data_IF_547025150813
#
_entry.id   IF_547025150813
#
_cell.length_a   1.000
_cell.length_b   1.000
_cell.length_c   1.000
_cell.angle_alpha   90.00
_cell.angle_beta   90.00
_cell.angle_gamma   90.00
#
_symmetry.space_group_name_H-M   'P 1'
#
loop_
_entity.id
_entity.type
_entity.pdbx_description
1 polymer ?
#
# COMPACT_ATOMS: atom_id res chain seq x y z
N UNK A 1 -15.20 -3.20 4.79
CA UNK A 1 -14.68 -3.15 5.31
C UNK A 1 -13.99 -4.62 6.09
N UNK A 2 -15.20 -5.50 6.37
CA UNK A 2 -15.04 -6.06 7.07
C UNK A 2 -13.92 -7.67 7.22
N UNK A 3 -13.18 -7.77 5.81
CA UNK A 3 -12.07 -8.51 5.89
C UNK A 3 -11.08 -7.91 7.02
N UNK A 4 -10.90 -6.52 6.71
CA UNK A 4 -9.75 -5.72 7.83
C UNK A 4 -9.96 -5.73 9.40
N UNK A 5 -11.05 -5.99 9.90
CA UNK A 5 -11.79 -6.10 11.32
C UNK A 5 -11.69 -7.65 11.75
N UNK A 6 -11.85 -8.75 10.92
CA UNK A 6 -11.49 -9.79 10.82
C UNK A 6 -10.52 -10.45 11.48
N UNK A 7 -8.97 -9.87 10.62
CA UNK A 7 -7.94 -9.51 11.03
C UNK A 7 -7.17 -9.35 12.09
N UNK A 8 -8.11 -8.03 12.85
CA UNK A 8 -7.81 -7.51 13.91
C UNK A 8 -8.59 -8.10 14.80
N UNK A 9 -9.67 -9.00 15.00
CA UNK A 9 -10.37 -10.05 15.95
C UNK A 9 -9.46 -11.24 15.78
N UNK A 10 -8.77 -11.92 15.03
CA UNK A 10 -7.91 -12.86 14.14
C UNK A 10 -6.68 -12.44 15.69
N UNK A 11 -5.93 -11.50 15.47
CA UNK A 11 -4.47 -10.79 16.37
C UNK A 11 -5.04 -11.03 17.42
N UNK A 12 -6.30 -10.51 17.99
CA UNK A 12 -6.56 -10.42 19.35
C UNK A 12 -6.74 -11.58 20.19
N UNK A 13 -7.05 -12.26 19.29
CA UNK A 13 -7.43 -13.79 20.04
C UNK A 13 -6.33 -14.61 19.73
N UNK A 14 -5.69 -15.32 18.71
CA UNK A 14 -4.99 -16.10 18.36
C UNK A 14 -3.25 -15.67 18.42
N UNK A 15 -3.33 -14.29 18.28
CA UNK A 15 -1.70 -13.73 18.54
C UNK A 15 -1.17 -14.25 18.93
N UNK A 16 0.22 -14.97 18.78
CA UNK A 16 1.43 -15.00 19.84
C UNK A 16 2.31 -13.36 20.14
N UNK A 17 2.53 -13.15 21.68
CA UNK A 17 3.48 -12.16 21.80
C UNK A 17 4.78 -12.59 21.50
N UNK A 18 5.70 -11.27 20.72
CA UNK A 18 6.80 -11.55 20.18
C UNK A 18 7.74 -10.32 20.98
N UNK A 19 8.76 -9.93 20.93
CA UNK A 19 9.61 -9.25 20.98
C UNK A 19 9.62 -8.71 19.89
N UNK A 20 10.08 -7.17 19.53
CA UNK A 20 10.47 -6.34 18.23
C UNK A 20 11.38 -5.50 18.27
N UNK A 21 12.31 -5.23 17.29
CA UNK A 21 13.18 -3.88 17.73
C UNK A 21 13.08 -3.04 18.43
N UNK A 22 11.51 -2.50 17.96
CA UNK A 22 11.17 -1.09 19.20
C UNK A 22 11.25 -1.47 20.41
N UNK A 23 11.18 -2.82 21.02
CA UNK A 23 10.90 -2.66 22.04
C UNK A 23 9.51 -2.86 23.08
N UNK A 24 8.73 -2.21 22.33
CA UNK A 24 7.45 -1.96 22.40
C UNK A 24 6.66 -3.65 22.79
N UNK A 25 7.23 -4.70 21.94
CA UNK A 25 6.36 -5.74 21.84
C UNK A 25 5.02 -5.72 20.81
N UNK A 26 4.70 -6.92 20.13
CA UNK A 26 3.80 -7.43 19.02
C UNK A 26 2.83 -8.48 19.82
N UNK A 27 1.61 -8.69 19.65
CA UNK A 27 0.51 -9.50 19.00
C UNK A 27 0.93 -9.66 17.52
N UNK A 28 0.85 -11.27 17.10
CA UNK A 28 1.36 -11.49 15.89
C UNK A 28 0.48 -12.73 15.51
N UNK A 29 -0.02 -12.75 14.20
CA UNK A 29 -0.04 -13.85 13.51
C UNK A 29 0.46 -14.42 12.13
N UNK A 30 1.20 -15.19 11.82
CA UNK A 30 1.66 -15.55 10.67
C UNK A 30 0.79 -15.95 9.73
N UNK A 31 0.89 -15.35 8.38
CA UNK A 31 -0.13 -15.64 7.42
C UNK A 31 -1.66 -15.59 7.10
N UNK A 32 -2.00 -14.28 6.72
CA UNK A 32 -3.16 -13.68 6.36
C UNK A 32 -3.55 -13.59 5.45
N UNK A 33 -4.68 -13.25 4.40
CA UNK A 33 -5.56 -13.28 3.18
C UNK A 33 -6.46 -12.50 3.47
N UNK A 34 -6.62 -11.20 2.73
CA UNK A 34 -7.56 -10.28 2.64
C UNK A 34 -7.69 -10.17 1.20
N UNK A 35 -9.40 -10.03 1.18
CA UNK A 35 -9.78 -9.78 -0.55
C UNK A 35 -11.01 -8.68 -0.45
N UNK A 36 -10.52 -7.58 -1.74
CA UNK A 36 -11.17 -6.28 -1.63
C UNK A 36 -12.15 -6.44 -3.14
N UNK A 37 -13.11 -6.68 -3.22
CA UNK A 37 -13.79 -5.99 -4.79
C UNK A 37 -14.07 -4.67 -4.97
N UNK A 38 -13.34 -4.10 -5.92
CA UNK A 38 -13.55 -2.78 -6.13
C UNK A 38 -14.57 -2.32 -6.81
N UNK A 39 -15.21 -3.27 -7.66
CA UNK A 39 -16.73 -2.70 -7.50
C UNK A 39 -17.43 -2.53 -6.83
N UNK A 40 -17.40 -3.07 -5.64
CA UNK A 40 -17.82 -2.80 -4.54
C UNK A 40 -17.67 -1.39 -3.63
N UNK A 41 -16.76 -0.90 -4.23
CA UNK A 41 -16.58 0.38 -3.34
C UNK A 41 -14.60 0.51 -3.33
N UNK A 42 -13.88 1.75 -3.09
CA UNK A 42 -12.33 2.06 -2.84
C UNK A 42 -12.57 1.59 -1.38
N UNK A 43 -11.62 0.50 -0.97
CA UNK A 43 -11.17 0.42 0.62
C UNK A 43 -10.60 0.78 1.52
N UNK A 44 -11.08 2.22 1.88
CA UNK A 44 -10.71 2.73 2.67
C UNK A 44 -11.46 2.68 3.99
N UNK A 45 -10.70 2.48 4.98
CA UNK A 45 -11.85 1.84 6.20
C UNK A 45 -12.72 3.27 6.67
N UNK A 46 -13.52 3.24 7.00
CA UNK A 46 -14.79 3.89 7.68
C UNK A 46 -14.81 3.78 9.48
N UNK A 47 -14.42 2.74 10.57
CA UNK A 47 -14.32 2.55 11.21
C UNK A 47 -12.86 3.67 11.89
N UNK A 48 -12.00 4.26 11.62
CA UNK A 48 -11.43 5.35 11.59
C UNK A 48 -10.75 6.03 10.66
N UNK A 49 -10.95 7.42 10.64
CA UNK A 49 -10.34 8.23 9.43
C UNK A 49 -8.68 8.16 9.01
N UNK A 50 -8.94 8.06 8.16
CA UNK A 50 -7.27 7.92 7.08
C UNK A 50 -7.26 9.47 6.49
N UNK A 51 -5.95 9.79 6.52
CA UNK A 51 -5.34 10.89 5.60
C UNK A 51 -5.00 10.39 4.78
N UNK A 52 -6.14 10.14 3.58
CA UNK A 52 -6.17 10.22 2.32
C UNK A 52 -4.63 10.78 1.49
N UNK A 53 -4.37 12.26 1.38
CA UNK A 53 -3.30 13.00 0.93
C UNK A 53 -2.63 12.20 1.15
N UNK A 54 -2.29 11.57 2.32
CA UNK A 54 -0.80 11.16 2.99
C UNK A 54 -1.03 9.38 1.40
N UNK A 55 -1.97 9.36 1.43
CA UNK A 55 -1.41 7.77 0.93
C UNK A 55 -1.42 8.21 -0.81
N UNK A 56 -2.08 9.03 -1.40
CA UNK A 56 -2.02 9.22 -3.05
C UNK A 56 -0.54 10.14 -3.20
N UNK A 57 -0.17 11.06 -2.49
CA UNK A 57 1.21 11.09 -2.48
C UNK A 57 2.32 10.50 -2.38
N UNK A 58 2.14 9.68 -1.79
CA UNK A 58 3.02 8.39 -1.16
C UNK A 58 3.13 7.71 -2.43
N UNK A 59 1.88 7.41 -3.05
CA UNK A 59 2.05 6.20 -4.22
C UNK A 59 2.26 7.27 -5.23
N UNK A 60 2.06 8.87 -5.75
CA UNK A 60 2.60 9.34 -6.66
C UNK A 60 4.02 9.23 -7.00
N UNK A 61 4.81 9.76 -5.41
CA UNK A 61 6.39 9.29 -4.96
C UNK A 61 6.70 8.16 -5.54
N UNK A 62 6.05 6.65 -5.29
CA UNK A 62 6.88 5.53 -5.89
C UNK A 62 6.77 5.64 -6.99
N UNK A 63 5.63 6.05 -8.07
CA UNK A 63 5.55 5.84 -9.40
C UNK A 63 6.49 7.04 -9.93
N UNK A 64 6.91 8.28 -8.80
CA UNK A 64 7.41 8.73 -9.61
C UNK A 64 9.52 8.63 -9.59
N UNK A 65 9.45 7.30 -8.74
CA UNK A 65 10.52 6.70 -8.51
C UNK A 65 11.74 7.72 -7.54
N UNK A 66 10.77 8.33 -7.06
CA UNK A 66 11.86 9.16 -6.09
C UNK A 66 11.96 8.62 -4.63
N UNK A 67 13.34 9.07 -3.73
CA UNK A 67 13.58 8.10 -2.52
C UNK A 67 13.78 9.63 -1.38
N UNK A 68 13.79 10.79 -1.94
CA UNK A 68 13.66 11.74 -1.13
C UNK A 68 12.52 12.52 -0.78
N UNK A 69 12.49 12.76 0.85
CA UNK A 69 11.04 12.91 1.06
C UNK A 69 10.81 14.97 1.04
N UNK A 70 11.48 15.52 0.19
CA UNK A 70 11.15 16.81 -0.26
C UNK A 70 9.81 16.84 -1.23
N UNK A 71 9.64 16.23 -1.99
CA UNK A 71 8.22 16.01 -2.58
C UNK A 71 7.44 15.41 -1.47
N UNK A 72 7.20 14.91 -0.40
CA UNK A 72 6.40 14.39 0.32
C UNK A 72 6.21 15.33 1.32
N UNK A 73 7.01 16.38 1.43
CA UNK A 73 7.29 17.49 2.51
C UNK A 73 6.31 18.45 2.47
N UNK A 74 6.80 19.27 1.03
CA UNK A 74 6.01 19.83 -0.11
C UNK A 74 4.66 19.86 0.16
N UNK A 75 4.15 18.71 0.04
CA UNK A 75 2.78 18.44 0.10
C UNK A 75 2.52 18.32 1.74
N UNK A 76 2.56 18.36 2.47
CA UNK A 76 2.49 18.56 3.87
C UNK A 76 2.61 16.71 4.04
N UNK A 77 3.21 15.90 3.40
CA UNK A 77 3.54 14.63 4.12
C UNK A 77 4.35 14.68 4.79
N UNK A 78 4.46 13.21 6.37
CA UNK A 78 5.57 13.65 6.95
C UNK A 78 5.36 12.35 7.38
N UNK A 79 5.53 10.87 6.77
CA UNK A 79 5.18 9.61 7.01
C UNK A 79 6.21 8.91 6.85
N UNK A 80 6.84 9.50 6.07
CA UNK A 80 8.85 8.83 6.09
C UNK A 80 9.87 9.97 6.37
N UNK A 81 9.67 10.77 7.48
CA UNK A 81 10.62 11.82 8.35
C UNK A 81 11.43 11.24 9.09
N UNK A 82 11.07 10.38 9.89
CA UNK A 82 11.66 9.36 10.91
C UNK A 82 12.43 8.45 10.26
N UNK A 83 12.73 8.00 9.38
CA UNK A 83 13.91 7.07 8.20
C UNK A 83 14.57 8.17 7.56
N UNK A 84 14.20 8.93 7.24
CA UNK A 84 15.05 10.05 6.48
C UNK A 84 16.49 10.25 6.97
N UNK A 85 17.45 10.52 6.28
CA UNK A 85 18.63 11.27 6.55
C UNK A 85 18.77 12.46 6.44
N UNK A 86 19.91 13.50 6.79
CA UNK A 86 19.72 14.59 7.00
C UNK A 86 19.65 16.03 5.50
N UNK A 87 19.63 14.82 4.57
CA UNK A 87 19.28 15.08 3.32
C UNK A 87 18.12 15.04 2.51
N UNK A 88 17.37 14.14 3.63
CA UNK A 88 15.82 13.74 3.27
C UNK A 88 16.05 12.42 2.12
N UNK A 89 17.25 11.52 2.36
CA UNK A 89 17.12 10.40 1.64
C UNK A 89 16.99 9.51 2.34
N UNK A 90 16.27 8.68 1.66
CA UNK A 90 15.79 7.35 2.32
C UNK A 90 16.40 6.23 1.78
N UNK A 91 17.73 6.09 0.84
CA UNK A 91 18.38 4.97 -0.20
C UNK A 91 17.24 4.72 -0.85
N UNK A 92 17.93 3.65 -1.28
CA UNK A 92 17.12 2.84 -2.99
C UNK A 92 15.57 1.87 -2.59
N UNK A 93 14.60 2.77 -1.57
CA UNK A 93 13.89 2.14 -1.46
C UNK A 93 12.90 2.11 -2.52
N UNK A 94 11.56 1.59 -2.79
CA UNK A 94 10.45 1.25 -3.46
C UNK A 94 10.17 2.12 -4.55
N UNK A 95 10.42 3.47 -4.52
CA UNK A 95 10.45 3.98 -5.92
C UNK A 95 11.48 3.53 -6.70
N UNK A 96 13.11 3.56 -6.19
CA UNK A 96 14.12 3.28 -6.86
C UNK A 96 13.63 2.01 -7.39
N UNK A 97 13.26 0.89 -6.40
CA UNK A 97 13.27 -0.44 -7.17
C UNK A 97 12.28 -0.71 -8.41
N UNK A 98 10.94 0.12 -8.30
CA UNK A 98 9.89 -0.15 -8.67
C UNK A 98 10.34 0.43 -10.69
N UNK A 99 11.33 1.81 -10.49
CA UNK A 99 11.40 2.47 -11.42
C UNK A 99 12.73 2.14 -12.37
N UNK A 100 13.59 1.99 -11.47
CA UNK A 100 14.97 2.20 -11.71
C UNK A 100 16.23 0.97 -11.39
N UNK A 101 15.47 -0.50 -11.38
CA UNK A 101 16.62 -1.36 -11.13
C UNK A 101 17.63 -2.02 -11.55
N UNK A 102 18.74 -1.61 -11.10
CA UNK A 102 19.90 -1.75 -11.38
C UNK A 102 19.90 -3.24 -12.29
N UNK A 103 20.79 -3.36 -13.36
CA UNK A 103 21.22 -4.26 -14.24
C UNK A 103 22.59 -4.53 -14.28
N UNK A 104 23.20 -5.54 -14.12
CA UNK A 104 24.45 -6.19 -13.90
C UNK A 104 25.44 -5.52 -15.01
N UNK A 105 24.84 -5.14 -15.94
CA UNK A 105 25.53 -4.03 -17.67
C UNK A 105 25.69 -2.52 -17.16
N UNK A 106 25.05 -1.71 -16.03
CA UNK A 106 25.20 -0.80 -15.91
C UNK A 106 23.51 -0.30 -16.31
N UNK A 107 22.86 -1.07 -16.91
CA UNK A 107 21.39 -0.42 -17.20
C UNK A 107 20.65 -0.35 -16.20
N UNK A 108 19.25 0.08 -16.05
CA UNK A 108 18.49 0.10 -15.01
C UNK A 108 17.00 -0.56 -16.15
N UNK A 109 16.34 -1.12 -15.11
CA UNK A 109 14.72 -1.83 -15.47
C UNK A 109 13.31 -0.92 -14.62
N UNK A 110 12.50 -0.22 -15.34
CA UNK A 110 11.45 -0.16 -14.97
C UNK A 110 10.09 -0.86 -15.07
N UNK A 111 10.46 -1.66 -14.09
CA UNK A 111 9.08 -2.75 -13.90
C UNK A 111 8.03 -1.88 -13.77
N UNK A 112 7.41 -1.12 -13.57
CA UNK A 112 6.23 -0.55 -14.01
C UNK A 112 5.84 -0.05 -15.31
N UNK A 113 6.58 0.49 -15.73
CA UNK A 113 6.71 0.71 -17.56
C UNK A 113 6.17 -0.28 -18.09
N UNK A 114 6.94 -1.61 -17.81
CA UNK A 114 7.41 -3.03 -18.42
C UNK A 114 5.69 -3.62 -18.02
N UNK A 115 5.35 -3.50 -16.88
CA UNK A 115 4.09 -4.79 -16.40
C UNK A 115 2.81 -3.73 -16.86
N UNK A 116 2.81 -2.56 -16.93
CA UNK A 116 1.59 -1.59 -17.89
C UNK A 116 1.58 -2.05 -19.47
N UNK A 117 3.17 -2.32 -19.90
CA UNK A 117 3.04 -2.38 -21.19
C UNK A 117 2.81 -3.66 -21.51
N UNK A 118 2.92 -4.82 -20.50
CA UNK A 118 2.68 -6.24 -20.91
C UNK A 118 1.34 -6.66 -20.45
N UNK A 119 0.77 -5.60 -20.05
CA UNK A 119 -0.82 -6.04 -19.72
C UNK A 119 -1.62 -5.38 -21.13
N UNK A 120 -0.80 -4.61 -21.51
CA UNK A 120 -1.65 -3.80 -22.96
C UNK A 120 -1.60 -5.36 -23.78
N UNK A 121 -0.41 -5.45 -24.10
CA UNK A 121 0.29 -6.44 -25.19
C UNK A 121 -0.29 -8.01 -24.60
N UNK A 122 -0.65 -8.65 -23.61
CA UNK A 122 -0.70 -10.06 -23.31
C UNK A 122 -1.07 -9.97 -22.21
N UNK A 123 -2.63 -9.72 -21.64
CA UNK A 123 -3.46 -9.51 -20.31
C UNK A 123 -2.68 -10.95 -19.48
N UNK A 124 -3.15 -12.65 -20.27
CA UNK A 124 -2.64 -13.40 -20.14
C UNK A 124 -1.46 -13.91 -19.44
N UNK A 125 -0.83 -13.18 -19.27
CA UNK A 125 0.79 -13.48 -19.08
C UNK A 125 0.80 -13.67 -17.26
N UNK A 126 1.63 -14.64 -17.01
CA UNK A 126 1.72 -14.81 -15.64
C UNK A 126 2.73 -14.02 -15.07
N UNK A 127 3.91 -13.05 -15.71
CA UNK A 127 4.69 -12.62 -15.26
C UNK A 127 4.33 -10.79 -15.14
N UNK A 128 3.53 -10.69 -14.78
CA UNK A 128 3.09 -9.17 -13.99
C UNK A 128 3.45 -8.76 -13.11
N UNK A 129 4.80 -8.71 -12.80
CA UNK A 129 5.19 -8.88 -10.92
C UNK A 129 6.15 -7.88 -11.20
N UNK A 130 6.21 -6.88 -10.15
CA UNK A 130 6.68 -5.82 -10.09
C UNK A 130 7.07 -6.31 -8.14
N UNK A 131 8.47 -5.76 -7.92
CA UNK A 131 9.17 -5.68 -6.90
C UNK A 131 9.88 -5.20 -6.27
N UNK A 132 9.53 -4.75 -5.17
CA UNK A 132 10.94 -4.09 -4.10
C UNK A 132 12.03 -4.63 -3.29
N UNK A 133 11.67 -5.69 -3.63
CA UNK A 133 12.79 -6.81 -2.53
C UNK A 133 13.83 -7.21 -3.60
N UNK A 134 15.10 -6.23 -2.96
CA UNK A 134 16.48 -6.68 -3.44
C UNK A 134 16.88 -6.63 -3.03
N UNK A 135 17.63 -8.43 -2.65
CA UNK A 135 18.73 -8.61 -1.48
C UNK A 135 19.72 -7.62 -1.58
N UNK A 136 20.24 -6.81 -3.00
CA UNK A 136 21.78 -6.58 -3.07
C UNK A 136 21.29 -5.28 -2.36
N UNK A 137 20.16 -4.53 -2.69
CA UNK A 137 20.25 -2.93 -1.70
C UNK A 137 19.59 -2.89 -0.94
N UNK A 138 19.17 -3.92 -0.06
CA UNK A 138 18.08 -3.75 1.07
C UNK A 138 18.56 -3.44 2.47
N UNK A 139 20.20 -3.77 2.24
CA UNK A 139 21.18 -2.92 4.23
C UNK A 139 21.05 -1.56 3.54
N UNK A 140 21.01 -0.81 2.19
CA UNK A 140 21.48 0.51 2.03
C UNK A 140 20.21 1.65 2.00
N UNK A 141 18.87 0.94 2.54
CA UNK A 141 18.02 1.38 2.50
C UNK A 141 17.24 1.61 3.84
N UNK A 142 17.20 2.71 3.99
CA UNK A 142 16.65 3.38 5.58
C UNK A 142 15.62 2.22 6.37
N UNK A 143 14.32 1.69 5.29
CA UNK A 143 13.83 1.01 5.89
C UNK A 143 13.45 -0.27 5.05
N UNK A 144 13.93 -1.04 5.01
CA UNK A 144 13.33 -2.25 4.44
C UNK A 144 11.97 -2.99 3.72
N UNK A 145 11.98 -2.72 2.03
CA UNK A 145 10.29 -2.95 2.47
C UNK A 145 9.78 -4.26 2.72
N UNK A 146 8.37 -3.53 3.38
CA UNK A 146 7.51 -4.26 3.81
C UNK A 146 6.60 -4.77 3.33
N UNK A 147 6.28 -4.27 1.99
CA UNK A 147 5.61 -4.54 0.86
C UNK A 147 6.40 -5.01 0.09
N UNK A 148 6.88 -6.52 -0.49
CA UNK A 148 8.34 -6.68 -1.01
C UNK A 148 7.59 -7.04 -2.70
N UNK A 149 6.51 -7.66 -3.14
CA UNK A 149 5.93 -7.33 -4.63
C UNK A 149 4.78 -7.43 -4.70
N UNK A 150 4.09 -7.55 -5.85
CA UNK A 150 2.88 -7.51 -6.07
C UNK A 150 3.09 -8.15 -7.75
N UNK A 151 1.86 -8.65 -8.04
CA UNK A 151 1.28 -9.55 -9.31
C UNK A 151 0.20 -9.07 -9.72
N UNK A 152 -0.50 -8.44 -11.10
CA UNK A 152 -1.54 -8.03 -11.46
C UNK A 152 -2.03 -9.40 -12.16
N UNK A 153 -3.27 -9.73 -12.21
CA UNK A 153 -4.13 -10.78 -13.29
C UNK A 153 -5.06 -10.07 -13.90
N UNK A 154 -5.32 -10.26 -15.03
CA UNK A 154 -6.24 -10.10 -15.85
C UNK A 154 -7.68 -11.59 -16.16
N UNK A 155 -8.56 -11.03 -16.05
CA UNK A 155 -9.46 -12.06 -16.38
C UNK A 155 -10.70 -11.10 -16.76
N UNK A 156 -11.63 -11.80 -17.75
CA UNK A 156 -12.67 -11.11 -17.77
C UNK A 156 -12.98 -9.50 -17.95
N UNK A 157 -11.83 -8.90 -18.57
CA UNK A 157 -11.98 -7.63 -19.06
C UNK A 157 -11.75 -7.04 -17.60
N UNK A 158 -11.32 -7.48 -16.62
CA UNK A 158 -10.90 -6.93 -15.18
C UNK A 158 -9.71 -7.19 -14.55
N UNK A 159 -8.85 -6.16 -14.25
CA UNK A 159 -7.35 -5.88 -13.55
C UNK A 159 -7.32 -6.32 -12.27
N UNK A 160 -6.96 -7.61 -11.90
CA UNK A 160 -7.06 -7.57 -10.10
C UNK A 160 -5.16 -7.29 -9.88
N UNK A 161 -5.32 -7.16 -8.38
CA UNK A 161 -3.83 -6.61 -7.89
C UNK A 161 -3.66 -8.10 -6.74
N UNK A 162 -2.51 -8.71 -6.42
CA UNK A 162 -2.42 -9.48 -5.29
C UNK A 162 -0.83 -8.42 -5.03
N UNK A 163 -0.89 -8.62 -3.42
CA UNK A 163 0.29 -8.05 -2.62
C UNK A 163 0.70 -8.60 -1.75
N UNK A 164 1.82 -9.55 -1.72
CA UNK A 164 2.58 -9.88 -0.78
C UNK A 164 3.28 -8.79 -0.01
N UNK A 165 2.55 -9.05 1.35
CA UNK A 165 3.81 -7.84 2.61
C UNK A 165 4.01 -8.33 3.85
N UNK A 166 5.51 -9.19 3.89
CA UNK A 166 6.40 -9.76 5.05
C UNK A 166 5.90 -9.57 6.28
N UNK A 167 6.00 -8.08 6.50
CA UNK A 167 5.55 -7.72 7.55
C UNK A 167 4.53 -6.42 8.11
N UNK A 168 3.52 -6.67 8.63
CA UNK A 168 2.49 -5.19 8.40
C UNK A 168 2.06 -4.90 10.06
N UNK A 169 2.31 -3.87 9.87
CA UNK A 169 1.73 -2.82 11.58
C UNK A 169 0.25 -2.89 11.07
N UNK A 170 -0.66 -3.60 11.64
CA UNK A 170 -1.90 -4.15 11.09
C UNK A 170 -3.01 -2.51 11.77
N UNK A 171 -2.42 -2.16 13.02
CA UNK A 171 -3.22 -0.81 13.23
C UNK A 171 -3.18 0.32 12.60
N UNK A 172 -1.69 1.05 11.91
CA UNK A 172 -1.40 2.32 11.52
C UNK A 172 -1.14 1.57 9.87
N UNK A 173 -0.19 0.56 9.42
CA UNK A 173 0.35 0.25 8.19
C UNK A 173 -0.73 0.04 7.11
N UNK A 174 -1.08 -1.03 7.66
CA UNK A 174 -2.80 -2.11 6.64
C UNK A 174 -3.44 -1.09 6.01
N UNK A 175 -4.08 -0.36 6.92
CA UNK A 175 -5.32 0.30 6.01
C UNK A 175 -4.54 1.69 5.20
N UNK A 176 -3.28 2.09 5.27
CA UNK A 176 -2.73 2.92 4.27
C UNK A 176 -2.60 2.04 3.15
N UNK A 177 -1.69 0.41 3.27
CA UNK A 177 -1.47 -0.15 2.01
C UNK A 177 -2.21 -0.47 1.54
N UNK A 178 -3.74 -0.72 1.85
CA UNK A 178 -5.05 -1.58 0.88
C UNK A 178 -5.46 -0.25 0.22
N UNK A 179 -5.51 0.93 0.75
CA UNK A 179 -5.96 2.19 0.30
C UNK A 179 -4.72 2.40 -1.10
N UNK A 180 -3.49 2.80 -0.81
CA UNK A 180 -2.65 2.72 -1.91
C UNK A 180 -2.82 1.45 -3.01
N UNK A 181 -2.59 0.21 -2.77
CA UNK A 181 -2.54 -0.72 -3.89
C UNK A 181 -4.28 -0.89 -4.16
N UNK A 182 -4.80 -0.71 -3.95
CA UNK A 182 -6.19 -0.13 -4.48
C UNK A 182 -6.39 0.59 -5.52
N UNK A 183 -5.84 1.72 -4.68
CA UNK A 183 -5.60 2.98 -6.04
C UNK A 183 -4.86 3.20 -7.23
N UNK A 184 -3.73 1.99 -6.84
CA UNK A 184 -2.38 1.56 -8.07
C UNK A 184 -3.73 0.94 -9.02
N UNK A 185 -4.49 0.10 -8.23
CA UNK A 185 -5.14 -1.50 -9.09
C UNK A 185 -6.31 -0.49 -10.10
N UNK A 186 -6.60 0.73 -9.40
CA UNK A 186 -7.60 1.33 -10.25
C UNK A 186 -6.95 2.68 -11.57
N UNK A 187 -5.68 3.01 -11.02
CA UNK A 187 -4.93 3.81 -11.83
C UNK A 187 -4.45 2.92 -13.60
N UNK A 188 -3.73 1.52 -12.81
CA UNK A 188 -3.54 0.70 -13.98
C UNK A 188 -4.51 0.27 -15.02
N UNK A 189 -5.53 -0.02 -13.86
CA UNK A 189 -7.13 -0.51 -15.05
C UNK A 189 -7.43 0.31 -15.66
N UNK A 190 -7.26 1.99 -15.30
CA UNK A 190 -8.17 3.05 -16.06
C UNK A 190 -6.77 3.16 -17.51
N UNK A 191 -5.67 2.93 -17.20
CA UNK A 191 -4.64 3.62 -18.42
C UNK A 191 -4.43 1.84 -19.39
N UNK A 192 -4.89 0.82 -19.04
CA UNK A 192 -4.61 -0.17 -19.72
C UNK A 192 -6.13 -0.68 -19.98
N UNK A 193 -7.09 0.36 -19.72
CA UNK A 193 -8.71 0.44 -20.66
C UNK A 193 -8.99 -0.79 -20.55
N UNK A 194 -9.02 -1.38 -18.87
CA UNK A 194 -9.43 -2.61 -17.75
C UNK A 194 -10.43 -1.80 -17.33
N UNK A 195 -11.34 -2.81 -16.97
CA UNK A 195 -11.91 -2.74 -15.24
C UNK A 195 -11.75 -3.01 -14.37
N UNK A 196 -11.78 -2.28 -12.87
CA UNK A 196 -10.93 -2.96 -11.54
C UNK A 196 -11.44 -3.96 -11.30
N UNK A 197 -10.64 -5.02 -11.03
CA UNK A 197 -10.97 -6.33 -10.17
C UNK A 197 -11.32 -6.42 -9.25
N UNK A 198 -10.15 -7.27 -8.21
CA UNK A 198 -9.85 -7.54 -6.57
C UNK A 198 -8.35 -6.99 -6.26
N UNK A 199 -8.41 -6.35 -5.15
CA UNK A 199 -7.47 -6.32 -4.62
C UNK A 199 -7.36 -7.35 -3.83
N UNK A 200 -5.92 -8.22 -3.55
CA UNK A 200 -6.01 -9.17 -2.99
C UNK A 200 -4.67 -9.06 -1.88
N UNK A 201 -4.64 -8.76 -0.51
CA UNK A 201 -3.46 -8.76 0.74
C UNK A 201 -3.33 -9.93 0.82
N UNK A 202 -1.82 -10.18 0.82
CA UNK A 202 -1.51 -11.50 1.32
C UNK A 202 -0.26 -10.94 2.40
N UNK A 203 -0.86 -10.79 3.97
CA UNK A 203 0.72 -10.76 4.89
C UNK A 203 1.08 -11.30 5.17
N UNK A 204 2.62 -11.42 5.73
CA UNK A 204 3.41 -12.66 6.19
C UNK A 204 3.18 -12.66 7.60
N UNK A 205 4.39 -11.43 8.16
CA UNK A 205 4.05 -11.21 9.92
C UNK A 205 2.97 -10.13 9.69
N UNK A 206 1.69 -10.67 10.50
CA UNK A 206 0.47 -9.79 10.19
C UNK A 206 0.40 -9.60 12.03
N UNK A 207 1.39 -8.27 12.46
CA UNK A 207 1.21 -7.37 14.39
C UNK A 207 0.31 -6.63 14.58
N UNK A 208 -0.12 -6.45 15.70
CA UNK A 208 -0.51 -5.07 16.22
C UNK A 208 0.49 -5.21 17.18
N UNK A 209 1.08 -3.67 17.26
CA UNK A 209 2.00 -3.08 18.56
C UNK A 209 0.88 -3.47 19.79
N UNK A 210 2.01 -3.93 21.10
CA UNK A 210 1.06 -4.05 22.71
C UNK A 210 0.64 -2.34 22.70
N UNK A 211 0.99 -1.30 22.39
CA UNK A 211 0.71 -0.24 22.93
C UNK A 211 -0.68 0.76 21.77
N UNK A 212 -0.96 -0.62 20.88
CA UNK A 212 -1.83 -0.18 19.93
C UNK A 212 -3.47 -0.78 20.34
N UNK A 213 -3.39 -2.13 21.74
CA UNK A 213 -4.45 -3.14 21.79
C UNK A 213 -5.58 -2.28 22.50
N UNK A 214 -5.53 -0.91 22.71
CA UNK A 214 -7.22 -0.50 23.36
C UNK A 214 -7.53 0.44 22.15
N UNK A 215 -6.72 1.25 21.33
CA UNK A 215 -7.26 1.84 19.95
C UNK A 215 -7.62 0.65 18.58
N UNK A 216 -7.16 -0.66 18.93
CA UNK A 216 -7.91 -1.70 17.82
C UNK A 216 -9.20 -2.32 18.87
N UNK A 217 -9.13 -2.46 19.76
CA UNK A 217 -10.45 -2.84 20.65
C UNK A 217 -11.56 -1.48 20.55
N UNK A 218 -11.08 -0.03 20.59
CA UNK A 218 -12.23 1.03 19.90
C UNK A 218 -12.41 0.93 18.83
N UNK A 219 -11.56 0.75 17.71
CA UNK A 219 -12.21 0.39 16.24
C UNK A 219 -12.73 -0.66 16.09
N UNK A 220 -12.54 -2.30 16.32
CA UNK A 220 -13.66 -2.77 16.45
C UNK A 220 -15.20 -2.65 16.88
N UNK A 221 -15.20 -2.06 18.35
CA UNK A 221 -16.42 -1.25 18.76
C UNK A 221 -16.95 -0.71 17.42
N UNK A 222 -16.62 0.10 16.41
CA UNK A 222 -17.19 0.98 15.56
C UNK A 222 -18.20 -0.04 14.41
N UNK A 223 -19.24 0.18 14.30
CA UNK A 223 -19.94 -0.38 13.10
C UNK A 223 -19.15 -0.18 11.83
N UNK A 224 -18.32 -0.56 10.93
CA UNK A 224 -18.07 -0.18 9.63
C UNK A 224 -19.51 0.95 8.80
N UNK A 225 -19.25 1.92 8.40
CA UNK A 225 -20.18 2.57 7.27
C UNK A 225 -19.99 1.65 5.80
N UNK A 226 -21.02 2.60 5.10
CA UNK A 226 -20.58 2.53 3.44
C UNK A 226 -18.87 3.12 2.87
N UNK A 227 -18.76 1.72 1.73
CA UNK A 227 -17.48 2.65 1.22
C UNK A 227 -17.53 3.79 0.41
N UNK A 228 -16.39 4.74 0.32
CA UNK A 228 -16.44 5.55 -0.56
C UNK A 228 -16.16 5.10 -1.97
N UNK A 229 -16.69 5.99 -2.74
CA UNK A 229 -15.77 5.89 -4.59
C UNK A 229 -15.11 6.52 -4.42
N UNK A 230 -13.96 6.00 -5.25
CA UNK A 230 -12.95 6.80 -5.51
C UNK A 230 -13.26 7.26 -7.25
N UNK A 231 -12.91 8.29 -7.64
CA UNK A 231 -12.82 8.73 -8.87
C UNK A 231 -11.80 9.24 -9.32
N UNK A 232 -11.34 8.37 -10.34
CA UNK A 232 -10.50 9.43 -11.17
C UNK A 232 -10.32 10.04 -12.23
N UNK A 233 -9.74 11.27 -12.61
CA UNK A 233 -9.89 12.04 -14.00
C UNK A 233 -9.70 10.74 -15.03
N UNK A 234 -10.88 10.99 -16.03
CA UNK A 234 -11.07 10.07 -17.31
C UNK A 234 -10.42 10.46 -18.06
N UNK A 235 -9.64 11.79 -18.17
CA UNK A 235 -8.52 12.51 -18.99
C UNK A 235 -6.93 11.88 -18.98
N UNK A 236 -7.10 11.24 -17.87
CA UNK A 236 -5.54 10.43 -17.22
C UNK A 236 -5.67 9.43 -17.75
N UNK A 237 -4.81 9.42 -19.22
CA UNK A 237 -4.16 8.26 -19.54
C UNK A 237 -3.27 7.55 -19.91
N UNK A 238 -2.03 8.21 -18.85
CA UNK A 238 -0.60 7.80 -18.46
C UNK A 238 -0.33 7.62 -17.06
N UNK A 239 -0.06 6.68 -16.29
CA UNK A 239 0.10 6.50 -15.35
C UNK A 239 1.00 7.27 -14.46
N UNK A 240 2.18 7.94 -15.32
CA UNK A 240 3.07 8.55 -15.07
C UNK A 240 2.83 10.08 -14.89
N UNK A 241 1.57 10.29 -15.20
CA UNK A 241 1.38 11.83 -15.76
C UNK A 241 0.00 12.25 -14.53
N UNK A 242 -0.38 11.24 -13.65
CA UNK A 242 -1.38 11.34 -12.57
C UNK A 242 -0.88 12.56 -11.72
N UNK A 243 -1.54 13.84 -11.20
CA UNK A 243 -1.63 14.48 -10.09
C UNK A 243 -2.56 14.08 -9.12
N UNK A 244 -1.95 14.72 -8.16
CA UNK A 244 -3.03 14.46 -6.66
C UNK A 244 -4.66 15.31 -6.80
N UNK A 245 -4.85 16.13 -7.99
CA UNK A 245 -6.18 16.48 -8.29
C UNK A 245 -6.81 15.51 -9.27
N UNK A 246 -6.41 14.74 -10.20
CA UNK A 246 -6.86 13.76 -10.91
C UNK A 246 -7.66 13.21 -9.60
N UNK A 247 -7.64 12.77 -8.54
CA UNK A 247 -8.08 12.28 -7.62
C UNK A 247 -9.34 12.39 -6.81
N UNK A 248 -10.56 11.87 -6.98
CA UNK A 248 -12.23 12.85 -6.19
C UNK A 248 -12.56 11.51 -5.48
N UNK A 249 -12.40 11.40 -4.27
CA UNK A 249 -12.83 10.64 -3.33
C UNK A 249 -14.37 11.30 -2.79
N UNK A 250 -15.45 9.98 -3.24
CA UNK A 250 -17.14 10.54 -3.11
C UNK A 250 -17.74 9.76 -1.94
N UNK A 251 -18.46 10.24 -1.07
CA UNK A 251 -19.43 9.29 0.21
C UNK A 251 -18.53 8.97 0.98
N UNK A 252 -17.12 9.70 1.98
CA UNK A 252 -16.23 9.15 2.79
C UNK A 252 -16.54 9.51 3.94
N UNK A 253 -17.69 8.85 4.59
CA UNK A 253 -18.04 9.47 5.89
C UNK A 253 -17.79 8.03 6.80
N UNK A 254 -16.23 8.74 7.77
CA UNK A 254 -15.40 7.94 8.55
C UNK A 254 -16.05 8.15 10.08
N UNK A 255 -16.08 6.89 10.97
CA UNK A 255 -15.89 7.85 12.01
C UNK A 255 -14.68 8.72 12.43
N UNK A 256 -14.88 9.10 13.57
CA UNK A 256 -13.47 10.12 14.06
C UNK A 256 -11.96 9.25 13.83
N UNK A 257 -10.73 9.96 13.57
CA UNK A 257 -9.36 9.59 13.81
C UNK A 257 -9.14 8.98 15.27
N UNK A 258 -8.70 7.53 15.54
CA UNK A 258 -7.69 6.91 16.34
C UNK A 258 -6.62 6.88 16.31
N UNK A 259 -5.90 8.04 17.74
CA UNK A 259 -4.64 8.51 17.98
C UNK A 259 -4.04 7.53 18.18
N UNK A 260 -2.80 6.93 17.73
CA UNK A 260 -1.61 5.84 18.19
C UNK A 260 -0.50 6.61 17.93
N UNK A 261 0.75 5.74 18.51
CA UNK A 261 2.04 5.95 18.88
C UNK A 261 2.73 5.31 17.33
N UNK A 262 3.68 5.86 16.45
CA UNK A 262 4.62 5.04 15.86
C UNK A 262 5.67 4.07 16.55
N UNK A 263 5.66 2.95 16.23
CA UNK A 263 6.70 2.34 16.81
C UNK A 263 8.08 2.53 15.96
N UNK A 264 8.94 2.95 17.03
CA UNK A 264 10.28 3.17 16.08
C UNK A 264 11.12 2.73 16.17
#
# INVERSE_FOLDING_TARGET
MRQYHDLLERILADGVEKHDRTGTGTLSVFGHQMRFDLAHGFPLTTTKKLHLRSIVHELLWFLAGDTNVRYLNEHGVTIWDEWADASGELGPVYGRQWRSWPTADGGVIDQIANVVSAIRRNPDSRRLIVTAWNPADVDKMALPPCHCLFQFYVANGRLSCQLYQRSADVFLGVPFNIASYALLTLMVAQVTGLDAGEFVHTLGDAHLYLNHLEQARLQLARAPRPLPKMILNPAATDLFAFHYEDFSLQGYDPHPHIKAKVAV
#
